data_IF_534797097348
#
_entry.id   IF_534797097348
#
_cell.length_a   1.000
_cell.length_b   1.000
_cell.length_c   1.000
_cell.angle_alpha   90.00
_cell.angle_beta   90.00
_cell.angle_gamma   90.00
#
_symmetry.space_group_name_H-M   'P 1'
#
loop_
_entity.id
_entity.type
_entity.pdbx_description
1 polymer ?
#
# COMPACT_ATOMS: atom_id res chain seq x y z
N UNK A 1 2.09 -16.63 8.94
CA UNK A 1 1.00 -17.17 10.00
C UNK A 1 2.04 -17.93 10.89
N UNK A 2 2.85 -18.80 10.10
CA UNK A 2 3.53 -20.26 10.60
C UNK A 2 4.57 -19.31 11.72
N UNK A 3 5.78 -18.50 11.27
CA UNK A 3 6.65 -17.66 12.13
C UNK A 3 5.72 -16.61 13.20
N UNK A 4 3.93 -16.36 13.44
CA UNK A 4 3.70 -15.71 14.27
C UNK A 4 3.46 -16.91 15.40
N UNK A 5 3.14 -18.02 14.69
CA UNK A 5 2.83 -19.36 15.69
C UNK A 5 3.89 -19.60 16.49
N UNK A 6 5.05 -20.13 15.98
CA UNK A 6 6.21 -20.37 16.41
C UNK A 6 6.78 -19.37 17.63
N UNK A 7 7.10 -18.40 17.26
CA UNK A 7 7.35 -17.16 17.83
C UNK A 7 5.97 -16.72 19.07
N UNK A 8 4.99 -17.05 18.84
CA UNK A 8 4.31 -17.25 20.53
C UNK A 8 4.17 -18.66 21.10
N UNK A 9 4.46 -19.59 20.88
CA UNK A 9 4.92 -20.60 21.22
C UNK A 9 6.32 -20.76 22.46
N UNK A 10 7.21 -20.11 21.28
CA UNK A 10 8.39 -19.78 22.01
C UNK A 10 8.32 -19.09 23.63
N UNK A 11 7.86 -17.86 23.16
CA UNK A 11 7.62 -17.00 23.91
C UNK A 11 6.90 -16.97 24.97
N UNK A 12 6.02 -17.78 25.03
CA UNK A 12 5.17 -18.26 26.01
C UNK A 12 5.46 -19.80 26.34
N UNK A 13 6.68 -20.45 26.68
CA UNK A 13 7.35 -21.52 26.66
C UNK A 13 6.06 -22.81 26.70
N UNK A 14 4.96 -22.29 25.25
CA UNK A 14 4.15 -23.90 25.34
C UNK A 14 4.27 -23.89 23.82
N UNK A 15 4.75 -25.09 23.84
CA UNK A 15 5.57 -25.52 22.43
C UNK A 15 4.11 -26.20 21.86
N UNK A 16 3.50 -26.66 22.31
CA UNK A 16 2.15 -27.56 21.95
C UNK A 16 0.88 -27.21 21.76
N UNK A 17 0.71 -26.04 22.14
CA UNK A 17 -0.36 -25.38 21.65
C UNK A 17 -0.39 -24.58 20.60
N UNK A 18 -1.14 -24.28 19.84
CA UNK A 18 -0.96 -23.34 18.97
C UNK A 18 -1.13 -21.91 19.16
N UNK A 19 -0.40 -21.08 18.69
CA UNK A 19 -0.61 -19.63 19.57
C UNK A 19 0.01 -19.15 20.55
N UNK A 20 0.94 -20.83 21.21
CA UNK A 20 1.51 -20.67 22.19
C UNK A 20 0.04 -20.53 23.79
N UNK A 21 -0.75 -21.16 23.46
CA UNK A 21 -2.37 -21.04 24.18
C UNK A 21 -2.96 -19.12 24.19
N UNK A 22 -2.12 -18.31 23.49
CA UNK A 22 -3.21 -17.11 23.36
C UNK A 22 -4.35 -17.11 22.46
N UNK A 23 -5.34 -16.65 23.01
CA UNK A 23 -6.51 -16.02 22.63
C UNK A 23 -6.13 -15.02 20.84
N UNK A 24 -6.43 -15.40 19.81
CA UNK A 24 -6.56 -15.26 18.45
C UNK A 24 -7.56 -14.69 17.98
N UNK A 25 -7.70 -13.08 17.52
CA UNK A 25 -8.46 -12.59 16.62
C UNK A 25 -7.63 -12.32 15.51
N UNK A 26 -8.15 -12.39 14.41
CA UNK A 26 -8.42 -12.60 12.99
C UNK A 26 -9.17 -11.47 12.24
N UNK A 27 -8.81 -10.82 11.88
CA UNK A 27 -10.03 -9.51 11.42
C UNK A 27 -9.30 -8.98 9.81
N UNK A 28 -10.31 -9.62 8.81
CA UNK A 28 -9.65 -8.83 7.34
C UNK A 28 -10.90 -9.25 5.91
N UNK A 29 -11.05 -9.01 4.79
CA UNK A 29 -11.30 -9.52 4.14
C UNK A 29 -10.46 -10.38 3.22
N UNK A 30 -11.01 -11.24 3.20
CA UNK A 30 -9.98 -12.36 1.90
C UNK A 30 -10.85 -12.41 0.59
N UNK A 31 -11.69 -11.31 0.52
CA UNK A 31 -12.00 -10.63 -1.01
C UNK A 31 -11.11 -9.90 -1.44
N UNK A 32 -10.20 -9.34 -0.62
CA UNK A 32 -9.12 -8.16 -0.64
C UNK A 32 -7.97 -8.76 -1.45
N UNK A 33 -6.99 -7.99 -1.74
CA UNK A 33 -5.59 -8.01 -2.40
C UNK A 33 -5.18 -9.59 -1.28
N UNK A 34 -3.95 -10.42 -2.10
CA UNK A 34 -3.13 -11.69 -1.71
C UNK A 34 -2.38 -11.01 -1.43
N UNK A 35 -1.79 -11.85 -0.26
CA UNK A 35 0.10 -11.55 0.38
C UNK A 35 0.71 -10.78 -0.67
N UNK A 36 1.25 -10.23 -0.82
CA UNK A 36 2.42 -9.79 -1.52
C UNK A 36 3.31 -11.02 -1.52
N UNK A 37 3.80 -11.50 -2.81
CA UNK A 37 5.36 -12.34 -2.66
C UNK A 37 5.02 -13.56 -0.95
N UNK A 38 3.90 -13.75 -1.32
CA UNK A 38 3.40 -15.12 -0.21
C UNK A 38 2.42 -15.72 -0.73
N UNK A 39 1.89 -16.61 0.43
CA UNK A 39 0.54 -17.81 -0.66
C UNK A 39 -0.46 -17.04 0.36
N UNK A 40 -1.71 -17.44 0.24
CA UNK A 40 -3.00 -16.92 0.71
C UNK A 40 -3.38 -17.92 1.47
N UNK A 41 -3.45 -17.91 2.70
CA UNK A 41 -3.72 -19.00 3.93
C UNK A 41 -4.65 -20.07 3.68
N UNK A 42 -6.13 -19.51 2.27
CA UNK A 42 -6.68 -20.55 2.00
C UNK A 42 -6.37 -20.99 0.75
N UNK A 43 -5.28 -20.88 -0.18
CA UNK A 43 -4.83 -21.96 -1.09
C UNK A 43 -4.41 -23.06 -0.91
N UNK A 44 -5.07 -23.89 -1.41
CA UNK A 44 -4.99 -25.36 -1.60
C UNK A 44 -3.44 -25.93 -1.52
N UNK A 45 -2.41 -25.77 -2.22
CA UNK A 45 -1.41 -25.84 -2.70
C UNK A 45 -0.28 -24.92 -2.51
N UNK A 46 0.50 -25.08 -2.52
CA UNK A 46 2.08 -24.54 -1.80
C UNK A 46 2.76 -24.75 -3.63
N UNK A 47 2.79 -23.59 -3.79
CA UNK A 47 3.32 -23.23 -5.42
C UNK A 47 4.87 -24.13 -5.59
N UNK A 48 4.65 -24.97 -6.38
CA UNK A 48 6.25 -25.75 -6.58
C UNK A 48 7.50 -24.90 -6.98
N UNK A 49 7.39 -23.89 -6.95
CA UNK A 49 8.81 -22.92 -7.80
C UNK A 49 9.24 -22.55 -6.54
N UNK A 50 8.07 -22.69 -5.16
CA UNK A 50 9.00 -22.31 -3.68
C UNK A 50 10.09 -23.29 -3.24
N UNK A 51 11.27 -22.72 -2.54
CA UNK A 51 12.21 -23.37 -1.77
C UNK A 51 11.42 -24.60 -0.33
N UNK A 52 11.93 -25.61 -0.48
CA UNK A 52 11.67 -26.58 0.42
C UNK A 52 11.05 -26.03 1.60
N UNK A 53 11.86 -25.14 2.18
CA UNK A 53 11.62 -24.26 3.53
C UNK A 53 10.38 -23.42 3.61
N UNK A 54 10.59 -22.62 2.28
CA UNK A 54 8.89 -21.73 2.34
C UNK A 54 7.86 -22.42 2.11
N UNK A 55 7.86 -23.81 1.26
CA UNK A 55 6.71 -24.50 1.76
C UNK A 55 6.25 -25.43 2.60
N UNK A 56 6.97 -25.65 3.23
CA UNK A 56 7.08 -25.83 4.76
C UNK A 56 6.96 -24.61 5.99
N UNK A 57 6.77 -23.68 5.72
CA UNK A 57 6.32 -22.61 6.57
C UNK A 57 4.72 -22.36 5.82
N UNK A 58 4.61 -22.61 4.91
CA UNK A 58 3.36 -22.33 4.44
C UNK A 58 2.51 -23.22 4.83
N UNK A 59 2.73 -24.75 4.66
CA UNK A 59 2.36 -25.66 5.12
C UNK A 59 1.82 -25.76 7.16
N UNK A 60 2.46 -25.19 7.68
CA UNK A 60 3.00 -25.14 9.15
C UNK A 60 1.80 -24.25 9.08
N UNK A 61 2.06 -22.92 8.43
CA UNK A 61 0.57 -21.59 8.85
C UNK A 61 -0.57 -22.31 8.15
N UNK A 62 -0.74 -23.05 7.13
CA UNK A 62 -2.19 -23.42 6.92
C UNK A 62 -2.51 -24.46 8.38
N UNK A 63 -1.49 -25.26 8.81
CA UNK A 63 -2.19 -26.20 10.11
C UNK A 63 -2.86 -25.26 11.22
N UNK A 64 -1.71 -24.03 11.09
CA UNK A 64 -2.44 -23.09 12.37
C UNK A 64 -3.49 -22.40 12.42
N UNK A 65 -3.65 -21.87 10.72
CA UNK A 65 -5.04 -21.03 10.08
C UNK A 65 -6.16 -22.36 10.54
N UNK A 66 -6.18 -23.47 10.44
CA UNK A 66 -6.82 -24.85 10.57
C UNK A 66 -7.69 -24.83 11.92
N UNK A 67 -6.46 -24.38 12.79
CA UNK A 67 -6.97 -24.67 14.22
C UNK A 67 -8.22 -23.30 14.53
N UNK A 68 -8.29 -22.39 13.49
CA UNK A 68 -9.34 -21.48 14.06
C UNK A 68 -10.73 -22.19 14.55
N UNK A 69 -11.14 -21.74 14.90
CA UNK A 69 -12.64 -22.67 15.53
C UNK A 69 -13.98 -21.44 15.17
N UNK A 70 -13.88 -20.34 15.43
CA UNK A 70 -14.91 -19.30 15.79
C UNK A 70 -14.60 -18.48 14.03
N UNK A 71 -16.18 -18.18 13.79
CA UNK A 71 -16.38 -17.24 12.15
C UNK A 71 -17.38 -16.60 12.22
N UNK A 72 -16.97 -14.88 12.55
CA UNK A 72 -17.97 -14.43 12.54
C UNK A 72 -18.13 -13.45 11.15
N UNK A 73 -19.04 -13.03 10.96
CA UNK A 73 -19.43 -11.99 9.14
C UNK A 73 -20.03 -11.07 9.69
N UNK A 74 -19.06 -9.85 9.49
CA UNK A 74 -20.16 -8.50 9.70
C UNK A 74 -20.72 -8.21 8.25
N UNK A 75 -22.07 -7.97 8.09
CA UNK A 75 -23.24 -7.89 6.88
C UNK A 75 -23.71 -6.80 6.34
N UNK A 76 -23.34 -5.86 7.67
CA UNK A 76 -23.51 -4.34 7.21
C UNK A 76 -22.68 -3.22 7.18
N UNK A 77 -22.36 -3.09 6.25
CA UNK A 77 -21.67 -2.04 5.53
C UNK A 77 -22.02 -0.40 5.65
N UNK A 78 -20.72 0.09 6.60
CA UNK A 78 -21.06 1.38 7.22
C UNK A 78 -20.34 2.57 7.02
N UNK A 79 -19.84 2.53 5.31
CA UNK A 79 -18.96 3.10 4.71
C UNK A 79 -19.26 3.65 3.59
N UNK A 80 -19.64 3.37 2.68
CA UNK A 80 -20.56 4.04 1.60
C UNK A 80 -22.08 4.09 1.72
N UNK A 81 -22.39 5.19 1.95
CA UNK A 81 -23.60 5.95 1.81
C UNK A 81 -24.75 5.43 1.09
N UNK A 82 -24.17 5.57 -0.59
CA UNK A 82 -24.97 5.30 -1.56
C UNK A 82 -25.32 4.19 -1.68
N UNK A 83 -26.60 3.62 -1.52
CA UNK A 83 -26.98 2.20 -1.17
C UNK A 83 -27.01 1.44 -3.26
N UNK A 84 -26.63 1.91 -3.93
CA UNK A 84 -26.94 1.68 -5.27
C UNK A 84 -25.56 1.14 -5.39
N UNK A 85 -24.55 2.06 -5.18
CA UNK A 85 -22.96 2.06 -4.93
C UNK A 85 -22.90 0.87 -4.63
N UNK A 86 -23.29 1.08 -2.68
CA UNK A 86 -23.00 -0.03 -1.91
C UNK A 86 -23.53 -1.52 -2.64
N UNK A 87 -24.33 -1.78 -3.26
CA UNK A 87 -25.20 -2.88 -3.69
C UNK A 87 -24.34 -3.88 -5.06
N UNK A 88 -23.97 -2.58 -5.87
CA UNK A 88 -23.32 -3.39 -7.17
C UNK A 88 -21.80 -3.46 -6.54
N UNK A 89 -20.90 -2.87 -5.31
CA UNK A 89 -19.81 -3.38 -5.10
C UNK A 89 -19.82 -4.76 -4.17
N UNK A 90 -20.80 -4.78 -3.36
CA UNK A 90 -21.16 -5.89 -2.79
C UNK A 90 -20.94 -7.38 -3.94
N UNK A 91 -21.77 -6.89 -5.15
CA UNK A 91 -22.05 -7.90 -6.56
C UNK A 91 -20.42 -8.11 -7.01
N UNK A 92 -20.18 -7.31 -6.83
CA UNK A 92 -18.44 -7.12 -7.49
C UNK A 92 -17.65 -7.88 -6.70
N UNK A 93 -17.45 -7.58 -5.70
CA UNK A 93 -17.08 -8.46 -4.64
C UNK A 93 -17.07 -10.03 -4.97
N UNK A 94 -18.09 -10.65 -5.06
CA UNK A 94 -18.60 -11.82 -5.64
C UNK A 94 -18.20 -12.60 -6.73
N UNK A 95 -18.28 -11.44 -7.71
CA UNK A 95 -17.90 -11.62 -9.21
C UNK A 95 -19.54 -11.82 -9.94
N UNK A 96 -20.90 -11.22 -9.26
CA UNK A 96 -22.37 -11.37 -9.67
C UNK A 96 -22.72 -10.05 -10.11
N UNK A 97 -21.75 -9.64 -10.98
CA UNK A 97 -22.27 -7.81 -11.46
C UNK A 97 -23.47 -8.31 -12.57
N UNK A 98 -23.90 -7.42 -12.37
CA UNK A 98 -25.56 -7.60 -13.25
C UNK A 98 -25.16 -6.34 -14.61
N UNK A 99 -25.95 -6.21 -15.55
CA UNK A 99 -25.95 -5.35 -16.62
C UNK A 99 -25.71 -3.65 -15.83
N UNK A 100 -27.02 -3.30 -14.98
CA UNK A 100 -26.94 -2.11 -14.47
C UNK A 100 -25.96 -1.62 -13.58
N UNK A 101 -25.06 -2.85 -13.10
CA UNK A 101 -23.67 -2.48 -12.20
C UNK A 101 -22.71 -1.75 -13.30
N UNK A 102 -22.67 -2.12 -14.39
CA UNK A 102 -21.97 -1.84 -15.15
C UNK A 102 -22.21 -0.21 -15.88
N UNK A 103 -23.39 -0.48 -16.34
CA UNK A 103 -23.84 0.86 -16.21
C UNK A 103 -23.86 2.14 -15.02
N UNK A 104 -23.83 1.60 -14.20
CA UNK A 104 -23.41 2.56 -12.96
C UNK A 104 -22.03 2.85 -13.04
N UNK A 105 -21.21 2.02 -12.56
CA UNK A 105 -19.68 1.99 -12.82
C UNK A 105 -19.25 3.18 -14.09
N UNK A 106 -19.98 2.57 -15.60
CA UNK A 106 -19.63 3.37 -16.67
C UNK A 106 -19.56 4.59 -16.63
N UNK A 107 -21.01 5.17 -15.99
CA UNK A 107 -21.78 6.14 -15.86
C UNK A 107 -20.22 7.17 -15.10
N UNK A 108 -19.52 6.76 -14.36
CA UNK A 108 -18.90 7.69 -13.13
C UNK A 108 -17.62 7.78 -14.27
N UNK A 109 -17.34 7.40 -15.35
CA UNK A 109 -16.04 7.76 -15.83
C UNK A 109 -15.66 8.82 -16.26
N UNK A 110 -14.46 9.23 -15.90
CA UNK A 110 -13.87 11.04 -16.07
C UNK A 110 -14.19 11.33 -17.78
N UNK A 111 -14.60 12.42 -18.25
CA UNK A 111 -14.30 13.24 -19.20
C UNK A 111 -13.40 13.11 -20.04
N UNK A 112 -13.18 12.81 -21.34
CA UNK A 112 -11.88 12.95 -21.97
C UNK A 112 -12.13 12.62 -23.34
N UNK A 113 -10.93 12.68 -24.39
CA UNK A 113 -11.32 12.87 -25.66
C UNK A 113 -11.84 11.60 -26.14
N UNK A 114 -11.90 10.66 -25.42
CA UNK A 114 -12.66 9.19 -25.85
C UNK A 114 -13.53 8.79 -25.43
N UNK A 115 -14.06 9.79 -24.47
CA UNK A 115 -15.74 10.12 -23.49
C UNK A 115 -15.92 11.32 -22.83
N UNK A 116 -16.35 12.02 -24.48
CA UNK A 116 -16.78 13.51 -24.30
C UNK A 116 -17.59 13.65 -23.18
N UNK A 117 -18.65 12.63 -23.06
CA UNK A 117 -19.93 12.81 -22.53
C UNK A 117 -19.78 12.42 -20.80
N UNK A 118 -18.10 11.96 -20.70
CA UNK A 118 -17.58 11.53 -19.03
C UNK A 118 -17.81 12.41 -17.69
N UNK A 119 -17.80 11.89 -16.77
CA UNK A 119 -18.03 12.80 -15.09
C UNK A 119 -16.81 14.04 -15.47
N UNK A 120 -17.19 14.93 -14.71
CA UNK A 120 -15.93 15.96 -15.14
C UNK A 120 -15.95 16.08 -13.23
N UNK A 121 -14.04 16.02 -13.29
CA UNK A 121 -13.46 16.65 -11.85
C UNK A 121 -14.01 17.88 -11.44
N UNK A 122 -14.44 18.65 -10.55
CA UNK A 122 -14.51 20.00 -10.27
C UNK A 122 -13.03 20.44 -9.86
N UNK A 123 -12.16 21.19 -10.40
CA UNK A 123 -11.03 22.01 -10.26
C UNK A 123 -10.68 22.22 -8.51
N UNK A 124 -12.33 22.54 -7.47
CA UNK A 124 -11.43 22.58 -6.49
C UNK A 124 -11.34 20.94 -5.48
N UNK A 125 -11.54 20.45 -6.09
CA UNK A 125 -11.78 18.56 -5.77
C UNK A 125 -10.85 17.95 -5.73
N UNK A 126 -9.61 18.13 -4.61
CA UNK A 126 -8.19 17.57 -4.22
C UNK A 126 -8.55 16.14 -4.21
N UNK A 127 -8.15 15.23 -5.70
CA UNK A 127 -8.62 13.69 -5.55
C UNK A 127 -7.24 13.24 -5.80
N UNK A 128 -7.66 12.06 -5.05
CA UNK A 128 -6.26 11.14 -4.92
C UNK A 128 -6.36 9.86 -6.20
N UNK A 129 -5.37 9.91 -7.18
CA UNK A 129 -4.76 9.07 -7.76
C UNK A 129 -5.11 7.62 -7.48
N UNK A 130 -5.21 6.73 -7.75
CA UNK A 130 -5.27 5.56 -7.55
C UNK A 130 -4.47 4.71 -8.63
N UNK A 131 -3.30 4.16 -8.54
CA UNK A 131 -2.82 3.19 -10.06
C UNK A 131 -1.98 2.08 -9.82
N UNK A 132 -1.96 1.63 -11.22
CA UNK A 132 -1.41 -0.31 -10.43
C UNK A 132 0.03 -0.18 -10.34
N UNK A 133 1.16 1.12 -10.67
CA UNK A 133 2.26 0.58 -9.80
C UNK A 133 3.01 2.01 -9.41
N UNK A 134 4.17 1.75 -8.80
CA UNK A 134 4.73 2.89 -7.55
C UNK A 134 5.46 3.53 -9.00
N UNK A 135 6.10 2.87 -10.63
CA UNK A 135 6.57 4.30 -11.50
C UNK A 135 5.14 4.99 -11.94
N UNK A 136 4.16 4.32 -12.05
CA UNK A 136 3.14 5.23 -12.33
C UNK A 136 2.56 6.68 -11.31
N UNK A 137 2.81 5.99 -9.62
CA UNK A 137 2.62 6.80 -8.95
C UNK A 137 3.58 7.93 -8.57
N UNK A 138 5.00 7.89 -9.18
CA UNK A 138 5.75 8.30 -9.18
C UNK A 138 6.17 9.66 -9.60
N UNK A 139 5.75 9.40 -11.38
CA UNK A 139 5.52 10.16 -12.26
C UNK A 139 4.09 10.96 -11.92
N UNK A 140 3.22 10.94 -11.55
CA UNK A 140 1.76 11.68 -11.32
C UNK A 140 1.75 12.29 -10.34
N UNK A 141 2.98 11.90 -9.30
CA UNK A 141 3.31 12.62 -7.90
C UNK A 141 3.99 14.31 -7.86
N UNK A 142 4.74 13.58 -9.15
CA UNK A 142 6.05 14.86 -9.26
C UNK A 142 5.25 15.08 -10.39
N UNK A 143 4.69 15.27 -11.38
CA UNK A 143 4.21 16.36 -12.28
C UNK A 143 2.79 16.69 -11.23
N UNK A 144 2.00 16.05 -10.71
CA UNK A 144 1.10 17.24 -9.99
C UNK A 144 1.45 18.06 -8.66
N UNK A 145 2.67 17.65 -8.19
CA UNK A 145 2.93 18.94 -7.11
C UNK A 145 3.98 19.90 -7.93
N UNK A 146 4.40 19.66 -8.77
CA UNK A 146 5.11 20.59 -10.09
C UNK A 146 3.60 21.85 -10.67
N UNK A 147 2.71 20.86 -10.86
CA UNK A 147 1.90 21.71 -11.58
C UNK A 147 1.08 22.25 -10.93
N UNK A 148 0.70 22.08 -9.46
CA UNK A 148 -0.05 22.85 -8.03
C UNK A 148 0.95 23.88 -7.86
N UNK A 149 2.29 23.41 -7.34
CA UNK A 149 2.47 24.85 -7.23
C UNK A 149 2.90 25.70 -8.12
N UNK A 150 3.05 25.45 -9.22
CA UNK A 150 2.70 26.64 -10.71
C UNK A 150 1.83 27.03 -10.31
N UNK A 151 0.47 26.50 -10.38
CA UNK A 151 -1.08 27.45 -10.14
C UNK A 151 -1.09 28.09 -9.02
N UNK A 152 -0.38 27.55 -8.21
CA UNK A 152 -0.81 28.37 -7.19
C UNK A 152 0.13 29.37 -6.32
N UNK A 153 1.11 29.74 -7.70
CA UNK A 153 2.56 30.84 -7.02
C UNK A 153 3.34 30.14 -5.99
N UNK A 154 3.29 29.14 -5.29
CA UNK A 154 3.52 28.99 -4.51
C UNK A 154 5.42 28.80 -4.72
N UNK A 155 6.31 29.02 -3.55
CA UNK A 155 7.26 28.69 -3.90
C UNK A 155 7.98 27.46 -4.00
N UNK A 156 8.55 26.82 -4.84
CA UNK A 156 8.89 25.78 -4.94
C UNK A 156 10.12 25.03 -4.91
N UNK A 157 10.50 24.66 -3.96
CA UNK A 157 11.94 23.75 -4.02
C UNK A 157 11.71 22.05 -4.14
N UNK A 158 13.09 22.01 -4.98
CA UNK A 158 13.32 20.54 -5.49
C UNK A 158 14.23 19.74 -4.61
N UNK A 159 14.08 19.21 -3.10
CA UNK A 159 14.79 18.75 -2.95
C UNK A 159 15.82 17.18 -3.50
N UNK A 160 16.92 17.78 -3.44
CA UNK A 160 18.14 16.38 -4.32
C UNK A 160 18.04 15.07 -3.27
N UNK A 161 18.47 14.26 -3.22
CA UNK A 161 18.84 13.20 -2.15
C UNK A 161 20.66 13.58 -2.33
N UNK A 162 21.04 13.08 -0.74
CA UNK A 162 22.56 13.05 -1.02
C UNK A 162 22.99 11.88 -0.90
N UNK A 163 23.67 11.47 -2.06
CA UNK A 163 24.15 10.23 -2.22
C UNK A 163 25.46 10.17 -1.58
N UNK A 164 25.78 9.06 -1.23
CA UNK A 164 27.31 8.45 -1.36
C UNK A 164 27.75 7.44 -2.00
N UNK A 165 28.93 7.06 -2.47
CA UNK A 165 28.99 6.03 -3.62
C UNK A 165 30.49 5.20 -3.06
N UNK A 166 30.72 4.02 -3.21
CA UNK A 166 31.83 3.47 -3.34
C UNK A 166 32.71 3.90 -4.32
N UNK A 167 32.06 4.16 -5.16
CA UNK A 167 33.34 5.02 -6.25
C UNK A 167 33.13 6.31 -6.40
N UNK A 168 34.37 7.10 -7.27
CA UNK A 168 33.90 8.30 -7.18
C UNK A 168 32.90 9.23 -7.75
N UNK A 169 32.33 9.99 -7.05
CA UNK A 169 31.18 10.87 -7.50
C UNK A 169 31.85 11.62 -8.58
N UNK A 170 30.58 11.82 -9.89
CA UNK A 170 31.08 12.73 -10.94
C UNK A 170 29.70 13.32 -11.35
N UNK A 171 29.38 14.15 -11.76
CA UNK A 171 28.43 14.91 -12.44
C UNK A 171 27.05 14.34 -13.13
N UNK A 172 27.64 13.22 -14.35
CA UNK A 172 26.98 12.41 -14.56
C UNK A 172 26.68 11.51 -13.72
N UNK A 173 27.24 10.96 -12.94
CA UNK A 173 26.70 9.87 -11.80
C UNK A 173 25.76 10.46 -10.83
N UNK A 174 26.11 11.92 -10.59
CA UNK A 174 25.01 12.43 -9.69
C UNK A 174 23.91 12.81 -10.14
N UNK A 175 24.04 13.09 -11.56
CA UNK A 175 22.62 13.26 -12.32
C UNK A 175 21.82 11.74 -12.81
N UNK A 176 22.04 10.98 -13.17
CA UNK A 176 21.83 9.25 -13.43
C UNK A 176 21.25 8.89 -11.96
N UNK A 177 21.97 8.89 -10.14
CA UNK A 177 21.51 8.98 -9.25
C UNK A 177 19.93 9.72 -8.76
N UNK A 178 19.89 11.09 -9.19
CA UNK A 178 18.51 11.72 -8.75
C UNK A 178 18.24 11.63 -9.42
N UNK A 179 17.65 10.60 -10.93
CA UNK A 179 16.87 10.11 -11.02
C UNK A 179 16.31 9.05 -11.21
N UNK A 180 17.03 8.30 -9.81
CA UNK A 180 16.90 6.59 -9.86
C UNK A 180 16.18 6.47 -9.02
N UNK A 181 15.06 5.86 -8.38
CA UNK A 181 13.72 5.98 -7.69
C UNK A 181 13.93 4.16 -7.44
N UNK A 182 14.77 3.45 -7.60
CA UNK A 182 15.08 2.23 -7.52
C UNK A 182 13.48 1.28 -8.77
N UNK A 183 13.67 0.20 -8.25
CA UNK A 183 13.42 -1.12 -9.11
C UNK A 183 11.83 -1.72 -8.99
N UNK A 184 11.57 -1.10 -7.72
CA UNK A 184 10.49 -1.59 -7.01
C UNK A 184 10.27 -2.41 -6.11
N UNK A 185 11.50 -3.39 -6.22
CA UNK A 185 11.68 -4.26 -5.17
C UNK A 185 12.49 -3.89 -3.45
N UNK A 186 13.30 -2.75 -3.69
CA UNK A 186 14.21 -2.07 -2.90
C UNK A 186 13.02 -0.61 -2.43
N UNK A 187 13.21 -0.78 -1.09
CA UNK A 187 12.26 0.53 -0.33
C UNK A 187 13.80 1.79 -0.14
N UNK A 188 14.34 2.71 -1.47
CA UNK A 188 15.20 3.56 -1.51
C UNK A 188 14.24 4.65 -1.25
N UNK A 189 14.72 5.73 -1.28
CA UNK A 189 14.83 6.96 -1.06
C UNK A 189 14.42 8.03 -2.36
N UNK A 190 13.52 8.83 -2.67
CA UNK A 190 13.52 9.02 -3.99
C UNK A 190 14.83 10.59 -4.15
N UNK A 191 15.34 10.34 -5.74
CA UNK A 191 16.30 11.35 -5.65
C UNK A 191 15.84 12.76 -5.85
N UNK A 192 14.62 13.26 -6.10
CA UNK A 192 14.17 14.60 -6.48
C UNK A 192 13.07 14.24 -5.67
N UNK A 193 12.40 15.36 -4.29
CA UNK A 193 10.99 15.59 -3.92
C UNK A 193 10.83 16.87 -3.72
N UNK A 194 9.98 17.08 -4.91
CA UNK A 194 9.11 18.65 -4.68
C UNK A 194 8.74 18.98 -3.32
N UNK A 195 8.71 20.13 -2.73
CA UNK A 195 8.22 20.93 -1.68
C UNK A 195 7.63 22.28 -2.03
N UNK A 196 6.24 22.39 -1.48
CA UNK A 196 5.99 23.64 -1.39
C UNK A 196 4.68 23.45 0.14
N UNK A 197 4.34 24.90 0.68
CA UNK A 197 4.25 24.93 1.69
C UNK A 197 2.23 24.23 1.32
N UNK A 198 2.16 23.40 2.38
CA UNK A 198 0.51 22.74 2.33
C UNK A 198 0.73 21.71 1.31
N UNK A 199 1.60 21.29 0.48
CA UNK A 199 1.65 19.81 0.08
C UNK A 199 1.05 18.57 0.99
N UNK A 200 0.38 18.11 0.15
CA UNK A 200 0.22 16.13 0.71
C UNK A 200 1.27 15.51 0.66
N UNK A 201 1.80 15.13 1.54
CA UNK A 201 2.68 13.73 1.53
C UNK A 201 1.94 12.63 2.25
N UNK A 202 2.80 11.72 2.17
CA UNK A 202 2.82 10.16 2.63
C UNK A 202 3.94 10.12 3.48
N UNK A 203 3.80 10.48 4.67
CA UNK A 203 5.80 9.75 5.20
C UNK A 203 5.73 7.92 4.83
N UNK A 204 6.87 8.22 4.94
CA UNK A 204 7.63 6.94 4.55
C UNK A 204 8.93 6.48 5.27
N UNK A 205 8.65 6.81 6.45
CA UNK A 205 10.02 6.34 7.57
C UNK A 205 9.56 5.34 8.69
N UNK A 206 10.25 5.09 9.48
CA UNK A 206 10.03 4.22 10.77
C UNK A 206 8.88 4.85 11.77
N UNK A 207 8.49 4.15 12.20
CA UNK A 207 7.24 4.28 12.88
C UNK A 207 7.70 4.79 13.94
N UNK A 208 7.63 6.11 14.34
CA UNK A 208 7.64 6.97 15.28
C UNK A 208 7.08 6.95 16.81
N UNK A 209 5.35 6.96 16.65
CA UNK A 209 4.77 7.16 17.46
C UNK A 209 3.35 6.80 16.81
N UNK A 210 2.94 5.43 17.13
CA UNK A 210 1.71 4.69 16.85
C UNK A 210 0.28 5.35 17.70
N UNK A 211 0.69 5.91 18.93
CA UNK A 211 -0.50 6.73 19.58
C UNK A 211 -0.69 8.19 18.78
N UNK A 212 0.09 8.99 18.08
CA UNK A 212 -0.04 10.36 17.36
C UNK A 212 -0.19 10.05 16.30
N UNK A 213 -0.30 8.35 15.40
CA UNK A 213 -0.65 8.29 14.10
C UNK A 213 0.61 8.47 13.35
N UNK A 214 2.04 8.90 13.41
CA UNK A 214 3.09 9.03 13.21
C UNK A 214 3.97 7.61 12.82
N UNK A 215 2.95 7.21 11.69
CA UNK A 215 3.60 5.84 11.43
C UNK A 215 3.47 6.13 9.90
N UNK A 216 4.48 4.95 9.44
CA UNK A 216 4.73 4.34 7.65
C UNK A 216 3.62 4.64 7.34
N UNK A 217 3.51 5.62 6.00
CA UNK A 217 1.71 5.26 5.33
C UNK A 217 0.73 6.41 5.84
N UNK A 218 1.56 7.22 6.74
CA UNK A 218 0.43 8.17 7.32
C UNK A 218 0.64 9.18 6.30
N UNK A 219 -0.36 9.86 6.14
CA UNK A 219 -0.86 11.30 5.44
C UNK A 219 -0.58 12.37 6.37
N UNK A 220 0.09 13.09 5.70
CA UNK A 220 0.86 14.62 5.98
C UNK A 220 0.66 15.65 5.32
N UNK A 221 0.68 16.66 5.66
CA UNK A 221 1.07 17.96 4.72
C UNK A 221 2.37 18.84 4.92
N UNK A 222 2.96 19.19 4.09
CA UNK A 222 4.27 19.95 4.10
C UNK A 222 3.68 21.53 4.94
N UNK A 223 4.21 21.78 6.06
CA UNK A 223 4.06 22.77 7.09
C UNK A 223 5.56 24.12 6.71
N UNK A 224 6.57 23.44 6.58
CA UNK A 224 8.06 24.57 6.52
C UNK A 224 8.97 23.29 6.12
N UNK A 225 9.97 23.59 5.94
CA UNK A 225 11.20 23.10 5.55
C UNK A 225 12.53 23.61 5.45
N UNK A 226 14.00 22.94 5.91
CA UNK A 226 14.95 23.84 5.93
C UNK A 226 15.86 22.86 5.01
N UNK A 227 16.68 23.92 4.09
CA UNK A 227 17.64 22.90 2.82
C UNK A 227 18.53 23.66 2.74
N UNK A 228 20.04 23.47 2.66
CA UNK A 228 21.09 24.16 2.44
C UNK A 228 21.86 23.54 0.84
N UNK A 229 22.64 24.40 0.51
CA UNK A 229 23.39 24.17 -1.16
C UNK A 229 23.97 22.73 -1.28
N UNK A 230 24.10 21.52 -2.26
CA UNK A 230 25.66 20.73 -1.69
C UNK A 230 26.38 21.51 -2.87
N UNK A 231 27.69 20.84 -2.51
CA UNK A 231 28.75 21.60 -3.58
C UNK A 231 28.42 21.50 -5.77
N UNK A 232 26.99 20.56 -5.70
CA UNK A 232 26.77 20.65 -7.08
C UNK A 232 26.54 21.45 -7.37
N UNK A 233 25.67 22.17 -6.36
CA UNK A 233 24.78 23.06 -6.61
C UNK A 233 23.04 22.84 -6.30
N UNK A 234 22.60 21.83 -5.80
CA UNK A 234 21.04 21.04 -5.31
C UNK A 234 20.73 21.53 -4.14
N UNK A 235 19.72 21.82 -4.18
CA UNK A 235 19.13 22.23 -2.76
C UNK A 235 19.00 20.39 -2.09
N UNK A 236 19.21 20.68 -1.18
CA UNK A 236 19.42 19.24 -0.04
C UNK A 236 18.49 19.66 1.16
N UNK A 237 17.81 18.66 1.48
CA UNK A 237 17.08 19.14 2.94
C UNK A 237 17.82 18.95 4.04
N UNK A 238 18.01 19.60 5.05
CA UNK A 238 18.44 19.20 6.26
C UNK A 238 17.12 18.33 7.42
N UNK A 239 15.89 19.36 6.94
CA UNK A 239 14.56 18.22 7.67
C UNK A 239 13.43 19.32 7.22
N UNK A 240 12.22 18.40 7.25
CA UNK A 240 10.77 18.77 7.02
C UNK A 240 9.87 19.31 8.12
N UNK A 241 9.28 20.04 8.33
CA UNK A 241 7.83 20.21 8.80
C UNK A 241 6.73 19.37 8.48
N UNK A 242 6.37 18.31 8.91
CA UNK A 242 5.33 17.91 8.82
C UNK A 242 3.59 17.92 9.71
N UNK A 243 2.59 18.69 9.23
CA UNK A 243 1.48 17.83 9.65
C UNK A 243 0.86 16.93 9.86
N UNK A 244 0.31 15.94 10.90
CA UNK A 244 -0.38 15.27 11.06
C UNK A 244 -1.60 14.84 11.42
N UNK A 245 -2.64 14.55 10.86
CA UNK A 245 -4.17 14.35 11.19
C UNK A 245 -4.67 15.74 10.32
N UNK A 246 -6.02 15.70 10.88
CA UNK A 246 -7.15 15.85 10.07
C UNK A 246 -7.95 17.44 10.76
N UNK A 247 -6.42 18.12 11.38
CA UNK A 247 -7.06 19.89 12.26
C UNK A 247 -7.44 19.40 13.44
N UNK A 248 -7.50 18.23 14.13
CA UNK A 248 -7.72 17.70 15.31
C UNK A 248 -6.24 18.90 16.06
N UNK A 249 -6.44 19.00 16.96
CA UNK A 249 -5.02 19.71 17.54
C UNK A 249 -4.89 18.17 18.69
N UNK A 250 -3.93 17.44 18.23
CA UNK A 250 -3.70 16.04 19.23
C UNK A 250 -2.18 16.21 19.91
N UNK A 251 -1.10 17.12 19.91
CA UNK A 251 0.07 17.60 20.63
C UNK A 251 0.48 18.91 19.73
N UNK A 252 1.31 19.44 20.77
CA UNK A 252 1.92 20.30 20.27
C UNK A 252 3.27 20.35 21.02
N UNK A 253 4.50 20.74 20.09
CA UNK A 253 5.95 21.11 20.69
C UNK A 253 5.99 22.69 21.01
N UNK A 254 7.10 22.70 22.13
CA UNK A 254 7.48 24.24 22.09
C UNK A 254 8.18 24.93 20.87
N UNK A 255 7.42 25.57 20.34
CA UNK A 255 7.76 26.51 19.01
C UNK A 255 7.14 26.15 18.10
N UNK A 256 6.85 25.36 17.67
CA UNK A 256 5.56 24.43 16.43
C UNK A 256 4.54 24.95 16.93
N UNK A 257 3.98 24.66 15.58
CA UNK A 257 2.38 24.56 15.05
C UNK A 257 1.89 23.65 15.91
N UNK A 258 0.57 23.20 15.73
CA UNK A 258 -0.04 22.40 16.82
C UNK A 258 0.63 20.84 15.39
N UNK A 259 -0.17 20.10 16.76
CA UNK A 259 -0.05 18.45 15.60
C UNK A 259 1.40 18.38 14.42
N UNK A 260 2.34 18.87 14.27
CA UNK A 260 3.67 19.46 13.52
C UNK A 260 4.60 18.48 14.60
N UNK A 261 5.61 17.93 13.25
CA UNK A 261 6.42 17.59 13.76
C UNK A 261 7.60 17.28 12.97
N UNK A 262 8.97 17.94 13.00
CA UNK A 262 10.08 17.84 12.51
C UNK A 262 10.40 16.46 11.83
N UNK A 263 10.76 16.28 11.01
CA UNK A 263 11.25 14.82 10.50
C UNK A 263 12.57 14.86 9.51
N UNK A 264 13.35 14.78 10.00
CA UNK A 264 15.20 14.27 9.34
C UNK A 264 15.38 13.19 7.93
N UNK A 265 16.36 13.48 7.70
CA UNK A 265 16.35 12.85 6.41
C UNK A 265 17.12 11.51 6.93
N UNK A 266 16.38 10.66 5.99
CA UNK A 266 17.04 9.10 6.63
C UNK A 266 17.83 8.29 5.54
N UNK A 267 18.40 7.37 5.94
CA UNK A 267 19.44 6.69 4.88
C UNK A 267 18.82 5.49 4.56
N UNK A 268 19.42 5.18 3.30
CA UNK A 268 18.56 3.81 3.19
C UNK A 268 19.75 3.59 1.59
N UNK A 269 20.60 2.36 1.59
CA UNK A 269 22.15 1.51 1.27
C UNK A 269 20.86 0.59 -0.28
N UNK A 270 21.54 0.75 -1.35
CA UNK A 270 21.07 0.39 -2.41
C UNK A 270 22.20 -0.24 -3.66
N UNK A 271 22.13 -1.28 -4.62
CA UNK A 271 23.12 -1.25 -5.54
C UNK A 271 23.07 -0.75 -6.61
N UNK A 272 23.87 0.18 -7.82
CA UNK A 272 23.49 0.86 -8.22
C UNK A 272 24.05 0.53 -9.64
N UNK A 273 23.39 0.34 -10.74
CA UNK A 273 24.23 0.02 -12.14
C UNK A 273 24.08 0.79 -13.14
N UNK A 274 25.27 1.72 -13.45
CA UNK A 274 25.56 2.72 -14.96
C UNK A 274 25.52 1.98 -16.39
N UNK A 275 24.44 1.65 -17.28
CA UNK A 275 24.93 0.98 -18.57
C UNK A 275 26.02 2.14 -19.19
N UNK A 276 26.99 1.25 -19.71
CA UNK A 276 27.81 2.28 -20.21
C UNK A 276 27.44 2.61 -21.45
N UNK A 277 27.30 3.97 -21.71
CA UNK A 277 26.97 4.62 -22.83
C UNK A 277 28.34 4.52 -23.97
N UNK A 278 27.80 2.95 -24.85
CA UNK A 278 28.08 2.94 -26.13
C UNK A 278 29.67 1.67 -25.58
N UNK A 279 28.84 0.56 -26.25
CA UNK A 279 30.31 -0.53 -26.76
C UNK A 279 31.04 -1.16 -25.74
N UNK A 280 31.48 -0.43 -24.50
CA UNK A 280 32.25 -1.20 -23.82
C UNK A 280 31.80 -2.05 -22.87
N UNK A 281 31.75 -3.65 -22.86
CA UNK A 281 31.08 -4.62 -22.18
C UNK A 281 30.83 -5.10 -20.32
N UNK A 282 31.43 -3.68 -19.93
CA UNK A 282 31.21 -4.09 -18.16
C UNK A 282 30.69 -2.91 -17.65
N UNK A 283 29.30 -3.44 -16.79
CA UNK A 283 28.24 -2.72 -16.24
C UNK A 283 29.22 -2.79 -14.67
N UNK A 284 29.57 -1.03 -14.33
CA UNK A 284 30.34 -0.95 -12.83
C UNK A 284 28.75 -0.84 -12.05
N UNK A 285 28.79 -1.71 -11.13
CA UNK A 285 27.89 -2.14 -10.08
C UNK A 285 29.05 -0.83 -9.04
N UNK A 286 28.07 -0.20 -8.60
CA UNK A 286 28.68 0.78 -7.03
C UNK A 286 27.70 0.60 -5.75
N UNK A 287 28.02 0.46 -5.09
CA UNK A 287 26.79 0.84 -3.59
C UNK A 287 27.05 1.95 -3.43
N UNK A 288 25.52 2.15 -3.30
CA UNK A 288 25.26 3.81 -2.94
C UNK A 288 24.63 3.69 -1.54
N UNK A 289 24.79 5.05 -0.53
CA UNK A 289 23.72 5.31 0.66
C UNK A 289 23.28 6.17 0.83
N UNK A 290 21.98 6.63 0.15
CA UNK A 290 21.35 7.27 -0.07
C UNK A 290 20.51 8.25 1.07
N UNK A 291 20.97 9.38 1.77
CA UNK A 291 20.48 10.08 2.59
C UNK A 291 19.39 11.10 2.03
N UNK A 292 17.77 10.83 1.98
CA UNK A 292 16.91 11.39 1.61
C UNK A 292 15.65 11.91 3.13
N UNK A 293 14.52 12.80 2.17
CA UNK A 293 13.52 13.22 3.47
C UNK A 293 12.85 11.49 3.37
N UNK A 294 12.06 11.11 4.35
CA UNK A 294 11.14 9.46 4.46
C UNK A 294 9.65 10.31 4.04
N UNK A 295 9.73 10.77 2.98
CA UNK A 295 8.26 10.96 2.82
C UNK A 295 8.50 10.95 1.17
N UNK A 296 6.87 11.14 0.28
CA UNK A 296 6.62 11.24 -0.76
C UNK A 296 5.32 11.79 -1.18
N UNK A 297 5.59 12.61 -2.52
CA UNK A 297 4.36 13.26 -2.64
C UNK A 297 2.75 12.48 -2.76
N UNK A 298 1.57 13.10 -2.34
CA UNK A 298 0.66 12.20 -1.84
C UNK A 298 -0.75 12.49 -2.39
N UNK A 299 -0.42 12.80 -3.86
CA UNK A 299 -1.61 12.77 -4.64
C UNK A 299 -1.68 11.85 -5.48
N UNK A 300 -1.15 10.65 -5.28
CA UNK A 300 -1.27 9.53 -5.96
C UNK A 300 -0.52 8.17 -4.94
N UNK A 301 -1.38 6.86 -4.80
CA UNK A 301 -0.68 5.96 -4.74
C UNK A 301 -1.28 4.82 -4.98
N UNK A 302 -0.82 3.30 -5.00
CA UNK A 302 -0.73 2.73 -5.40
C UNK A 302 -1.98 1.79 -4.76
N UNK A 303 -2.71 0.73 -5.44
CA UNK A 303 -3.67 0.15 -4.93
C UNK A 303 -3.99 -0.71 -3.97
N UNK A 304 -2.46 -1.02 -3.79
CA UNK A 304 -1.97 -2.20 -2.73
C UNK A 304 -1.75 -1.05 -1.44
N UNK A 305 -1.38 0.20 -1.88
CA UNK A 305 -1.13 1.03 -0.41
C UNK A 305 -2.78 1.71 0.21
N UNK A 306 -3.25 1.66 -0.75
CA UNK A 306 -4.69 2.53 -0.59
C UNK A 306 -5.82 1.38 0.25
N UNK A 307 -5.66 -0.31 0.35
CA UNK A 307 -5.87 -1.02 0.79
C UNK A 307 -6.65 -0.71 2.87
N UNK A 308 -7.73 -0.74 2.80
CA UNK A 308 -7.87 -0.29 4.45
C UNK A 308 -8.18 1.34 4.34
N UNK A 309 -7.79 1.83 3.66
CA UNK A 309 -7.72 3.25 3.74
C UNK A 309 -8.90 3.79 3.36
N UNK A 310 -9.37 5.33 4.45
CA UNK A 310 -10.38 5.60 3.80
C UNK A 310 -10.52 7.18 3.19
N UNK A 311 -10.74 7.90 2.44
CA UNK A 311 -10.74 8.89 1.61
C UNK A 311 -12.15 9.88 1.78
N UNK A 312 -11.59 11.07 2.56
CA UNK A 312 -12.27 12.26 3.00
C UNK A 312 -13.14 12.60 1.41
N UNK A 313 -11.68 12.76 0.68
CA UNK A 313 -12.10 13.41 -0.97
C UNK A 313 -12.32 12.97 -2.00
N UNK A 314 -12.83 12.63 -3.00
CA UNK A 314 -12.70 11.90 -4.57
C UNK A 314 -11.79 11.37 -4.54
N UNK A 315 -11.72 9.89 -5.13
CA UNK A 315 -10.92 9.30 -5.23
C UNK A 315 -11.02 8.76 -7.28
N UNK A 316 -9.91 8.84 -7.74
CA UNK A 316 -10.30 8.33 -9.06
C UNK A 316 -8.75 7.31 -9.05
N UNK A 317 -9.62 5.89 -10.19
CA UNK A 317 -8.85 5.27 -9.86
C UNK A 317 -8.57 4.61 -11.61
N UNK A 318 -7.08 4.37 -11.44
CA UNK A 318 -6.58 4.13 -13.08
C UNK A 318 -6.74 2.50 -13.43
N UNK A 319 -7.88 1.94 -14.33
CA UNK A 319 -7.98 0.68 -14.64
C UNK A 319 -7.18 0.17 -16.49
N UNK A 320 -6.95 1.45 -16.75
CA UNK A 320 -6.64 1.32 -18.04
C UNK A 320 -5.29 0.13 -18.66
N UNK A 321 -4.35 -0.11 -17.26
CA UNK A 321 -3.53 -1.22 -17.61
C UNK A 321 -3.70 -2.44 -16.95
N UNK A 322 -5.45 -2.87 -16.80
CA UNK A 322 -5.80 -4.24 -15.87
C UNK A 322 -5.18 -3.49 -14.85
N UNK A 323 -6.33 -4.55 -13.81
CA UNK A 323 -6.52 -4.72 -12.13
C UNK A 323 -5.37 -5.82 -11.90
N UNK A 324 -5.13 -6.47 -10.40
CA UNK A 324 -4.55 -7.37 -9.95
C UNK A 324 -4.90 -8.64 -9.98
N UNK A 325 -4.74 -9.30 -10.20
CA UNK A 325 -5.28 -11.11 -10.29
C UNK A 325 -6.31 -11.48 -8.96
N UNK A 326 -7.94 -11.40 -8.90
CA UNK A 326 -8.22 -11.87 -8.15
C UNK A 326 -8.39 -13.08 -7.57
N UNK A 327 -7.65 -12.73 -6.98
CA UNK A 327 -7.61 -14.49 -5.64
C UNK A 327 -9.16 -15.15 -6.00
N UNK A 328 -8.78 -16.71 -6.24
CA UNK A 328 -10.14 -17.16 -5.95
C UNK A 328 -10.66 -17.26 -4.51
N UNK A 329 -12.30 -17.14 -5.10
CA UNK A 329 -13.09 -16.73 -4.11
C UNK A 329 -12.59 -18.21 -2.70
N UNK A 330 -12.97 -17.71 -1.40
CA UNK A 330 -12.64 -18.37 -0.44
C UNK A 330 -13.86 -19.79 -0.30
N UNK A 331 -13.32 -20.92 0.16
CA UNK A 331 -14.49 -22.07 0.64
C UNK A 331 -15.43 -21.73 0.60
N UNK A 332 -15.23 -21.07 2.01
CA UNK A 332 -16.58 -20.85 2.74
C UNK A 332 -17.53 -19.79 1.86
N UNK A 333 -17.01 -18.78 1.27
CA UNK A 333 -17.95 -18.28 0.43
C UNK A 333 -18.45 -18.95 -0.96
N UNK A 334 -17.38 -19.24 -1.27
CA UNK A 334 -18.02 -20.20 -2.42
C UNK A 334 -19.13 -21.76 -1.87
N UNK A 335 -19.59 -22.24 -0.89
CA UNK A 335 -20.40 -22.80 -0.38
C UNK A 335 -21.67 -21.97 0.04
N UNK A 336 -21.27 -20.90 0.25
CA UNK A 336 -22.38 -20.18 0.69
C UNK A 336 -23.39 -19.54 -0.51
N UNK A 337 -22.17 -19.27 -1.30
CA UNK A 337 -22.73 -18.66 -2.56
C UNK A 337 -23.48 -20.11 -3.59
N UNK A 338 -23.12 -21.09 -3.50
CA UNK A 338 -23.46 -22.52 -3.80
C UNK A 338 -25.12 -23.20 -3.34
N UNK A 339 -25.16 -22.28 -2.15
CA UNK A 339 -26.36 -22.18 -1.50
C UNK A 339 -27.68 -21.06 -1.97
N UNK A 340 -27.18 -20.30 -2.73
CA UNK A 340 -27.50 -18.96 -3.44
C UNK A 340 -28.09 -19.11 -4.98
N UNK A 341 -27.05 -20.20 -5.40
CA UNK A 341 -26.80 -20.47 -7.31
C UNK A 341 -28.31 -21.14 -7.15
N UNK A 342 -29.55 -21.23 -6.60
CA UNK A 342 -30.71 -21.36 -6.95
C UNK A 342 -31.52 -20.47 -7.94
N UNK A 343 -30.73 -19.18 -7.80
CA UNK A 343 -31.45 -17.57 -8.58
C UNK A 343 -30.18 -17.14 -9.33
N UNK A 344 -30.66 -17.34 -10.67
CA UNK A 344 -29.65 -16.01 -11.37
C UNK A 344 -28.36 -16.38 -12.49
N UNK A 345 -28.94 -16.01 -13.64
CA UNK A 345 -27.62 -15.98 -15.05
C UNK A 345 -26.79 -14.94 -14.59
N UNK A 346 -24.99 -15.55 -14.75
CA UNK A 346 -24.27 -13.87 -14.48
C UNK A 346 -23.72 -13.96 -15.87
N UNK A 347 -23.29 -12.44 -16.38
CA UNK A 347 -22.90 -11.91 -17.28
C UNK A 347 -21.49 -11.47 -16.93
N UNK A 348 -20.29 -11.48 -18.13
CA UNK A 348 -18.92 -11.27 -17.64
C UNK A 348 -18.91 -9.13 -18.21
N UNK A 349 -17.97 -8.64 -17.87
CA UNK A 349 -18.28 -7.14 -18.05
C UNK A 349 -17.05 -7.67 -19.56
N UNK A 350 -17.01 -6.08 -19.96
CA UNK A 350 -16.05 -6.25 -21.46
C UNK A 350 -15.16 -5.24 -20.86
N UNK A 351 -14.17 -5.20 -21.57
CA UNK A 351 -12.59 -4.67 -20.97
C UNK A 351 -12.40 -3.15 -21.77
N UNK A 352 -13.43 -2.32 -21.17
CA UNK A 352 -12.87 -0.60 -21.80
C UNK A 352 -13.30 0.03 -20.65
N UNK A 353 -12.90 0.94 -20.09
CA UNK A 353 -12.91 2.44 -19.65
C UNK A 353 -13.84 2.09 -18.16
N UNK A 354 -12.56 2.32 -16.96
CA UNK A 354 -13.53 2.39 -15.76
C UNK A 354 -12.63 3.53 -14.86
N UNK A 355 -13.00 4.28 -14.86
CA UNK A 355 -12.72 5.21 -13.66
C UNK A 355 -13.71 5.87 -12.95
N UNK A 356 -13.82 6.14 -11.95
CA UNK A 356 -14.85 6.13 -10.91
C UNK A 356 -14.54 7.44 -10.20
N UNK A 357 -16.19 7.83 -9.88
CA UNK A 357 -16.88 9.30 -9.04
C UNK A 357 -16.89 8.93 -7.80
N UNK A 358 -17.26 9.73 -6.25
CA UNK A 358 -17.68 9.42 -5.08
C UNK A 358 -16.97 8.45 -4.31
N UNK A 359 -17.14 8.82 -2.73
CA UNK A 359 -15.89 8.35 -2.06
C UNK A 359 -15.90 6.55 -1.92
N UNK A 360 -15.16 6.35 -2.73
CA UNK A 360 -14.64 4.95 -2.59
C UNK A 360 -13.90 4.76 -1.94
N UNK A 361 -15.15 4.48 -0.75
CA UNK A 361 -13.98 3.72 0.56
C UNK A 361 -13.84 2.46 0.61
N UNK A 362 -12.52 1.71 0.33
CA UNK A 362 -11.64 0.86 0.24
C UNK A 362 -11.97 0.18 -1.62
N UNK A 363 -10.82 0.55 -2.45
CA UNK A 363 -10.69 -0.64 -3.24
C UNK A 363 -10.06 -2.02 -2.93
N UNK A 364 -11.42 -2.56 -3.35
CA UNK A 364 -11.83 -3.80 -3.95
C UNK A 364 -11.61 -4.31 -5.09
N UNK A 365 -10.07 -5.04 -5.77
CA UNK A 365 -10.06 -4.84 -6.98
C UNK A 365 -10.86 -5.92 -7.62
N UNK A 366 -10.90 -5.00 -9.18
CA UNK A 366 -11.65 -5.75 -10.26
C UNK A 366 -10.58 -6.37 -11.28
N UNK A 367 -11.75 -7.42 -11.66
CA UNK A 367 -10.93 -8.58 -12.52
C UNK A 367 -11.74 -8.81 -13.74
N UNK A 368 -11.10 -8.69 -14.79
CA UNK A 368 -11.63 -9.42 -16.16
C UNK A 368 -10.91 -10.18 -16.74
N UNK A 369 -10.62 -11.34 -17.27
CA UNK A 369 -9.85 -12.72 -18.02
C UNK A 369 -10.21 -13.11 -18.82
N UNK A 370 -9.87 -13.21 -20.10
CA UNK A 370 -9.44 -13.65 -21.23
C UNK A 370 -9.28 -13.51 -22.24
N UNK A 371 -8.47 -13.40 -23.58
CA UNK A 371 -7.35 -13.93 -24.21
C UNK A 371 -6.39 -13.75 -25.32
N UNK A 372 -5.45 -14.98 -24.49
CA UNK A 372 -4.95 -15.63 -26.02
C UNK A 372 -3.19 -15.22 -26.20
N UNK A 373 -2.26 -16.53 -26.29
CA UNK A 373 -1.31 -16.46 -26.64
C UNK A 373 0.31 -16.20 -26.05
N UNK A 374 1.09 -16.94 -25.88
CA UNK A 374 2.52 -17.76 -25.65
C UNK A 374 3.24 -16.54 -25.94
N UNK A 375 4.56 -16.44 -24.87
CA UNK A 375 5.65 -16.47 -25.21
C UNK A 375 6.50 -15.92 -23.79
N UNK A 376 8.12 -16.93 -23.68
CA UNK A 376 8.67 -16.41 -22.06
C UNK A 376 9.48 -15.68 -22.01
N UNK A 377 9.59 -14.85 -20.72
CA UNK A 377 10.96 -14.20 -20.26
C UNK A 377 11.31 -14.66 -19.22
N UNK A 378 12.59 -14.99 -18.54
CA UNK A 378 13.16 -15.58 -17.60
C UNK A 378 12.95 -14.35 -16.08
N UNK A 379 13.31 -15.32 -15.33
CA UNK A 379 13.62 -14.36 -13.99
C UNK A 379 14.53 -14.48 -13.39
N UNK A 380 15.73 -13.47 -12.96
CA UNK A 380 16.73 -13.72 -12.04
C UNK A 380 16.41 -13.29 -10.96
N UNK A 381 16.77 -14.56 -9.72
CA UNK A 381 16.96 -14.21 -8.18
C UNK A 381 17.56 -13.14 -8.09
N UNK A 382 16.78 -12.65 -6.59
CA UNK A 382 17.39 -12.22 -5.48
C UNK A 382 16.70 -12.68 -4.05
N UNK A 383 17.49 -12.68 -2.91
CA UNK A 383 17.50 -13.27 -1.56
C UNK A 383 17.59 -12.25 -0.64
N UNK A 384 16.48 -13.11 0.34
CA UNK A 384 16.91 -12.21 1.69
C UNK A 384 17.69 -11.83 2.20
N UNK A 385 17.96 -10.72 3.37
CA UNK A 385 17.82 -10.94 4.51
C UNK A 385 17.90 -9.19 5.69
N UNK A 386 17.19 -9.78 6.68
CA UNK A 386 17.85 -8.69 7.67
C UNK A 386 16.73 -8.98 9.34
N UNK A 387 17.28 -9.81 9.62
CA UNK A 387 16.38 -9.74 11.85
C UNK A 387 17.14 -8.79 12.27
N UNK A 388 16.39 -8.20 12.92
CA UNK A 388 16.52 -7.03 14.30
C UNK A 388 15.62 -7.56 15.29
N UNK A 389 16.02 -7.97 16.08
CA UNK A 389 15.38 -8.11 17.63
C UNK A 389 14.77 -7.21 18.48
N UNK A 390 13.80 -7.74 18.80
CA UNK A 390 12.53 -6.64 19.53
C UNK A 390 12.61 -7.39 21.37
N UNK A 391 13.34 -6.29 22.07
CA UNK A 391 13.40 -5.71 23.10
C UNK A 391 11.92 -5.06 23.76
N UNK A 392 11.06 -5.82 24.62
CA UNK A 392 10.47 -5.04 25.98
C UNK A 392 9.69 -3.53 25.45
N UNK A 393 8.32 -4.30 25.19
CA UNK A 393 7.37 -2.68 25.67
C UNK A 393 6.20 -3.68 26.57
N UNK A 394 6.29 -3.83 28.06
CA UNK A 394 5.30 -3.62 29.19
C UNK A 394 4.55 -2.66 29.27
N UNK A 395 3.12 -3.02 29.25
CA UNK A 395 2.67 -1.71 29.97
C UNK A 395 1.80 -0.49 28.93
N UNK A 396 0.20 -1.24 28.66
CA UNK A 396 -0.46 -0.61 29.08
C UNK A 396 -2.33 -1.47 28.50
N UNK A 397 -3.04 -2.11 29.10
CA UNK A 397 -4.11 -2.50 29.18
C UNK A 397 -5.11 -2.12 30.48
N UNK A 398 -5.95 -1.40 31.17
CA UNK A 398 -7.01 -1.46 31.95
C UNK A 398 -8.01 -2.32 31.77
N UNK A 399 -8.18 -3.13 32.27
CA UNK A 399 -9.22 -4.76 32.26
C UNK A 399 -10.57 -4.42 31.74
N UNK A 400 -11.02 -4.91 30.59
CA UNK A 400 -12.41 -5.21 30.04
C UNK A 400 -13.23 -6.31 31.12
N UNK A 401 -14.13 -5.65 31.37
CA UNK A 401 -15.44 -6.36 32.43
C UNK A 401 -15.17 -7.81 32.08
N UNK A 402 -14.89 -8.67 33.12
CA UNK A 402 -15.04 -10.33 33.36
C UNK A 402 -16.06 -10.61 32.15
N UNK A 403 -16.00 -11.53 31.57
CA UNK A 403 -16.69 -12.57 30.97
C UNK A 403 -16.14 -13.81 31.54
N UNK A 404 -17.06 -14.78 32.80
CA UNK A 404 -16.98 -15.79 32.66
C UNK A 404 -15.89 -16.96 32.22
N UNK A 405 -15.11 -17.35 32.82
CA UNK A 405 -14.16 -18.64 31.76
C UNK A 405 -15.57 -19.69 31.39
N UNK A 406 -15.02 -20.42 30.10
CA UNK A 406 -14.18 -21.65 30.35
C UNK A 406 -12.84 -21.44 29.73
N UNK A 407 -12.25 -22.87 29.73
CA UNK A 407 -10.97 -23.71 29.03
C UNK A 407 -11.58 -23.80 27.96
N UNK A 408 -11.34 -22.70 26.68
CA UNK A 408 -11.13 -22.60 25.37
C UNK A 408 -10.68 -21.45 24.96
N UNK A 409 -9.53 -21.98 23.85
CA UNK A 409 -8.56 -20.96 23.65
C UNK A 409 -9.80 -21.02 22.12
N UNK A 410 -10.08 -19.81 22.23
CA UNK A 410 -11.23 -19.49 21.49
C UNK A 410 -10.18 -18.15 19.74
N UNK A 411 -10.03 -18.97 18.87
CA UNK A 411 -9.70 -18.42 17.70
C UNK A 411 -10.76 -17.87 16.72
N UNK A 412 -10.86 -16.99 16.94
CA UNK A 412 -11.71 -15.85 16.24
C UNK A 412 -11.60 -15.12 14.70
N UNK A 413 -11.96 -15.56 13.51
CA UNK A 413 -12.33 -15.01 12.53
C UNK A 413 -13.28 -14.04 11.97
N UNK A 414 -13.15 -12.74 11.91
CA UNK A 414 -13.87 -11.60 11.93
C UNK A 414 -13.77 -11.43 10.32
N UNK A 415 -14.64 -11.22 9.26
CA UNK A 415 -14.87 -11.32 8.31
C UNK A 415 -15.95 -9.68 7.88
N UNK A 416 -14.97 -8.54 7.13
CA UNK A 416 -16.20 -7.65 7.00
C UNK A 416 -16.66 -7.93 5.30
N UNK A 417 -17.76 -7.08 5.89
CA UNK A 417 -18.72 -7.20 4.54
C UNK A 417 -18.98 -5.77 3.41
#
# INVERSE_FOLDING_TARGET
MAEIDQALRIGRQNFNTPFGGMNVLFAGDLCQLPPVGAAALYSKTSLPSRTAEARTMMELGRAAWQEVNEVVNFTEQMRMQDADMAATLRRLRVRRCTQEDVELLNSNVLKSAQNPSGTVLHPTEEAIVLTRTNETVRALNHQKATETALSTRQDLVVCSAQDKTSAQMCASRREALLNYNGTGTTKIGLGRIPLYKGMPVVYRGNNQSVALGITNGAFATVESWDVVTDKWGHKVARGVVLRFGNNEETFQFSNLNPSTVPILPSSTNFKFSTAASSGAAETTVVNVSRRQLPIQPGFAMTVHSAQGITSPGPVVVDLRRGGFEAPPLPIALRNELRRLDKLADVHELPSSSLLIRRPLVSLRTVHFIRDGAHGPFSKHSVNASLLVPLHDITHAFTPFRHFPSPDFSTKVVIYDF
#
